data_IF_437280991521
#
_entry.id   IF_437280991521
#
_cell.length_a   1.000
_cell.length_b   1.000
_cell.length_c   1.000
_cell.angle_alpha   90.00
_cell.angle_beta   90.00
_cell.angle_gamma   90.00
#
_symmetry.space_group_name_H-M   'P 1'
#
loop_
_entity.id
_entity.type
_entity.pdbx_description
1 polymer ?
#
# COMPACT_ATOMS: atom_id res chain seq x y z
N UNK A 1 -8.29 5.54 6.79
CA UNK A 1 -8.46 6.46 7.07
C UNK A 1 -7.28 6.62 8.06
N UNK A 2 -6.00 6.16 8.71
CA UNK A 2 -5.17 6.70 9.57
C UNK A 2 -3.96 7.55 8.76
N UNK A 3 -3.71 6.69 7.43
CA UNK A 3 -2.61 7.50 6.12
C UNK A 3 -3.05 8.80 6.20
N UNK A 4 -4.41 9.16 5.49
CA UNK A 4 -4.69 10.79 5.32
C UNK A 4 -4.70 11.30 6.50
N UNK A 5 -5.04 10.54 7.62
CA UNK A 5 -4.62 11.52 8.54
C UNK A 5 -3.18 11.92 9.04
N UNK A 6 -1.96 10.87 8.92
CA UNK A 6 -0.80 11.19 9.22
C UNK A 6 -0.35 12.13 8.22
N UNK A 7 -0.57 12.04 6.54
CA UNK A 7 0.06 13.05 5.57
C UNK A 7 -0.64 14.54 5.98
N UNK A 8 -2.03 14.70 6.75
CA UNK A 8 -1.95 16.24 7.00
C UNK A 8 -1.22 16.58 7.77
N UNK A 9 -0.80 15.97 8.88
CA UNK A 9 -0.16 15.92 10.46
C UNK A 9 1.19 16.70 9.52
N UNK A 10 1.56 15.19 8.97
CA UNK A 10 3.05 15.84 8.42
C UNK A 10 2.97 17.01 7.28
N UNK A 11 2.51 17.28 6.38
CA UNK A 11 2.15 18.18 5.85
C UNK A 11 2.24 20.08 6.70
N UNK A 12 1.29 19.57 7.60
CA UNK A 12 0.72 20.44 8.95
C UNK A 12 2.27 20.93 9.67
N UNK A 13 3.08 19.60 9.85
CA UNK A 13 4.00 20.39 11.02
C UNK A 13 5.00 20.78 9.79
N UNK A 14 5.70 20.46 8.39
CA UNK A 14 6.19 20.76 7.82
C UNK A 14 5.93 22.60 7.73
N UNK A 15 5.27 22.52 7.33
CA UNK A 15 4.63 23.81 6.68
C UNK A 15 4.82 25.07 7.89
N UNK A 16 4.31 24.67 8.94
CA UNK A 16 4.53 25.54 10.43
C UNK A 16 6.36 25.94 10.55
N UNK A 17 7.00 24.72 10.73
CA UNK A 17 8.42 24.60 11.07
C UNK A 17 8.95 25.95 9.68
N UNK A 18 8.77 25.42 8.93
CA UNK A 18 9.21 26.10 7.60
C UNK A 18 8.82 27.26 7.72
N UNK A 19 7.50 27.90 8.01
CA UNK A 19 7.32 29.07 8.07
C UNK A 19 7.78 29.75 9.42
N UNK A 20 8.09 29.10 10.47
CA UNK A 20 8.59 29.57 11.38
C UNK A 20 10.15 30.02 11.41
N UNK A 21 10.98 29.21 10.34
CA UNK A 21 11.78 29.74 10.32
C UNK A 21 12.32 30.68 9.55
N UNK A 22 11.27 31.23 8.61
CA UNK A 22 11.53 32.17 7.70
C UNK A 22 11.03 33.58 8.34
N UNK A 23 10.21 33.16 9.48
CA UNK A 23 10.17 34.17 10.61
C UNK A 23 10.82 34.66 11.17
N UNK A 24 11.96 33.96 10.91
CA UNK A 24 13.20 33.98 12.04
C UNK A 24 13.69 33.08 13.12
N UNK A 25 12.87 31.98 13.42
CA UNK A 25 12.99 31.14 14.75
C UNK A 25 13.33 30.11 14.11
N UNK A 26 15.00 29.99 13.47
CA UNK A 26 15.91 29.19 13.29
C UNK A 26 16.06 27.74 14.45
N UNK A 27 14.93 28.09 15.51
CA UNK A 27 15.21 26.91 17.11
C UNK A 27 14.29 25.73 16.10
N UNK A 28 13.07 26.38 14.99
CA UNK A 28 12.53 25.19 14.89
C UNK A 28 13.10 24.05 13.68
N UNK A 29 14.07 24.75 13.03
CA UNK A 29 14.62 23.85 11.87
C UNK A 29 14.44 22.49 11.99
N UNK A 30 15.05 21.62 13.28
CA UNK A 30 14.77 20.26 13.67
C UNK A 30 12.86 19.45 13.26
N UNK A 31 12.72 20.78 13.66
CA UNK A 31 11.02 20.35 13.25
C UNK A 31 10.43 20.68 12.27
N UNK A 32 11.03 20.68 10.84
CA UNK A 32 10.75 21.36 9.53
C UNK A 32 11.04 19.49 8.94
N UNK A 33 12.49 19.55 9.40
CA UNK A 33 13.19 18.49 9.23
C UNK A 33 12.65 17.22 9.54
N UNK A 34 11.86 17.42 10.64
CA UNK A 34 11.16 15.77 10.96
C UNK A 34 9.95 16.02 10.41
N UNK A 35 8.99 16.80 9.71
CA UNK A 35 7.87 16.77 9.17
C UNK A 35 8.03 16.44 7.83
N UNK A 36 9.78 17.05 7.08
CA UNK A 36 9.71 16.57 5.90
C UNK A 36 9.87 15.11 6.14
N UNK A 37 10.94 14.41 6.74
CA UNK A 37 11.00 12.89 6.59
C UNK A 37 10.04 11.93 6.92
N UNK A 38 9.25 12.95 7.62
CA UNK A 38 7.87 11.77 8.09
C UNK A 38 7.05 11.73 7.02
N UNK A 39 7.19 12.91 5.75
CA UNK A 39 6.39 12.82 4.39
C UNK A 39 7.07 12.73 3.06
N UNK A 40 8.21 12.27 3.30
CA UNK A 40 9.22 11.29 2.12
C UNK A 40 8.82 9.96 2.77
N UNK A 41 9.08 9.30 3.91
CA UNK A 41 8.58 8.37 4.59
C UNK A 41 6.98 7.54 4.06
N UNK A 42 6.13 8.40 4.46
CA UNK A 42 4.76 8.27 3.99
C UNK A 42 4.18 8.09 2.47
N UNK A 43 5.40 8.68 1.62
CA UNK A 43 5.04 9.02 0.28
C UNK A 43 5.93 7.61 -0.43
N UNK A 44 7.05 7.44 0.42
CA UNK A 44 8.12 5.93 0.04
C UNK A 44 7.10 5.07 0.12
N UNK A 45 6.18 4.57 1.52
CA UNK A 45 5.38 3.86 1.98
C UNK A 45 4.17 3.97 0.48
N UNK A 46 3.81 4.53 -0.06
CA UNK A 46 2.85 4.76 -0.94
C UNK A 46 3.43 4.23 -1.98
N UNK A 47 4.42 4.18 -3.08
CA UNK A 47 5.23 4.19 -3.54
C UNK A 47 5.58 2.19 -3.66
N UNK A 48 5.70 2.46 -2.98
CA UNK A 48 6.08 0.32 -2.42
C UNK A 48 4.76 0.01 -2.11
N UNK A 49 3.44 0.16 -1.41
CA UNK A 49 2.49 -0.34 -1.93
C UNK A 49 1.68 -0.18 -2.78
N UNK A 50 1.90 0.70 -3.64
CA UNK A 50 1.50 0.96 -4.86
C UNK A 50 2.41 0.24 -6.35
N UNK A 51 3.52 0.10 -5.89
CA UNK A 51 4.00 -1.27 -6.50
C UNK A 51 4.06 -2.84 -6.22
N UNK A 52 3.54 -2.77 -5.28
CA UNK A 52 3.15 -4.25 -4.89
C UNK A 52 1.76 -4.69 -5.10
N UNK A 53 0.53 -3.49 -5.53
CA UNK A 53 -0.49 -3.71 -5.64
C UNK A 53 -0.59 -4.15 -7.25
N UNK A 54 0.36 -3.51 -8.00
CA UNK A 54 0.48 -2.90 -9.84
C UNK A 54 1.37 -3.90 -10.34
N UNK A 55 2.26 -4.08 -9.88
CA UNK A 55 3.48 -4.91 -10.64
C UNK A 55 2.88 -6.77 -10.98
N UNK A 56 3.33 -7.02 -11.81
CA UNK A 56 3.28 -7.98 -12.18
C UNK A 56 4.23 -9.13 -12.85
N UNK A 57 4.72 -8.81 -11.94
CA UNK A 57 6.39 -9.63 -12.03
C UNK A 57 6.58 -10.57 -11.11
N UNK A 58 5.85 -11.80 -11.77
CA UNK A 58 6.09 -13.36 -11.50
C UNK A 58 4.80 -14.13 -12.09
N UNK A 59 5.00 -15.19 -12.76
CA UNK A 59 4.16 -16.59 -12.77
C UNK A 59 3.09 -16.78 -11.31
N UNK A 60 1.98 -15.89 -11.18
CA UNK A 60 1.01 -16.54 -10.25
C UNK A 60 0.88 -17.95 -11.11
N UNK A 61 1.32 -19.05 -9.81
CA UNK A 61 0.69 -20.26 -10.25
C UNK A 61 -0.07 -20.63 -9.52
N UNK A 62 -1.44 -21.27 -9.93
CA UNK A 62 -2.79 -21.37 -9.29
C UNK A 62 -2.10 -22.51 -8.53
N UNK A 63 -2.82 -22.45 -7.23
CA UNK A 63 -3.00 -23.60 -6.75
C UNK A 63 -4.38 -24.23 -6.66
N UNK A 64 -4.44 -25.35 -6.29
CA UNK A 64 -5.65 -26.48 -6.41
C UNK A 64 -6.49 -25.91 -5.18
N UNK A 65 -6.16 -25.00 -3.89
CA UNK A 65 -6.67 -24.77 -3.24
C UNK A 65 -8.12 -23.55 -3.54
N UNK A 66 -9.43 -23.85 -3.42
CA UNK A 66 -10.45 -23.18 -3.56
C UNK A 66 -11.35 -23.33 -1.90
N UNK A 67 -11.30 -22.02 -1.93
CA UNK A 67 -12.48 -21.86 -0.50
C UNK A 67 -13.52 -20.89 -0.94
N UNK A 68 -15.00 -20.77 0.23
CA UNK A 68 -16.07 -19.83 -0.33
C UNK A 68 -15.87 -19.14 0.87
N UNK A 69 -15.26 -17.43 0.33
CA UNK A 69 -15.01 -16.73 1.77
C UNK A 69 -16.52 -16.30 2.32
N UNK A 70 -16.28 -16.83 3.41
CA UNK A 70 -17.49 -15.91 4.55
C UNK A 70 -18.43 -14.78 4.15
N UNK A 71 -17.46 -14.03 3.90
CA UNK A 71 -18.15 -12.44 4.22
C UNK A 71 -18.85 -11.75 2.81
N UNK A 72 -18.22 -12.87 1.95
CA UNK A 72 -18.79 -12.39 0.53
C UNK A 72 -19.68 -13.57 -0.28
N UNK A 73 -19.48 -14.49 0.52
CA UNK A 73 -20.07 -15.66 -0.55
C UNK A 73 -19.74 -16.32 -1.57
N UNK A 74 -18.20 -15.72 -2.09
CA UNK A 74 -17.79 -15.96 -3.42
C UNK A 74 -16.91 -17.32 -3.44
N UNK A 75 -16.75 -17.98 -4.64
CA UNK A 75 -15.55 -18.71 -4.24
C UNK A 75 -14.23 -18.14 -4.37
N UNK A 76 -13.44 -18.19 -3.48
CA UNK A 76 -11.98 -17.69 -4.49
C UNK A 76 -10.82 -19.01 -4.35
N UNK A 77 -9.70 -18.57 -5.14
CA UNK A 77 -8.69 -19.23 -5.97
C UNK A 77 -7.90 -19.33 -5.18
N UNK A 78 -6.56 -19.42 -4.47
CA UNK A 78 -5.44 -19.07 -4.04
C UNK A 78 -4.11 -18.98 -5.07
N UNK A 79 -3.73 -18.18 -5.40
CA UNK A 79 -2.66 -18.16 -6.51
C UNK A 79 -1.21 -17.85 -5.59
N UNK A 80 -0.46 -18.53 -5.69
CA UNK A 80 0.72 -18.75 -5.46
C UNK A 80 1.99 -17.96 -5.97
N UNK A 81 2.64 -16.95 -5.36
CA UNK A 81 3.82 -16.93 -6.01
C UNK A 81 5.07 -17.47 -5.60
N UNK A 82 5.99 -18.01 -6.30
CA UNK A 82 6.85 -19.01 -5.79
C UNK A 82 7.93 -17.83 -5.53
N UNK A 83 8.43 -17.14 -6.42
CA UNK A 83 10.02 -15.95 -6.16
C UNK A 83 9.70 -15.26 -4.78
N UNK A 84 8.73 -14.77 -4.46
CA UNK A 84 8.41 -14.25 -2.83
C UNK A 84 7.19 -14.96 -1.70
N UNK A 85 6.51 -16.36 -2.13
CA UNK A 85 6.11 -16.31 -1.61
C UNK A 85 4.80 -15.99 -1.05
N UNK A 86 4.42 -14.94 -1.69
CA UNK A 86 2.93 -14.23 -1.27
C UNK A 86 2.15 -15.23 -2.07
N UNK A 87 0.66 -14.96 -1.39
CA UNK A 87 -0.38 -15.40 -1.81
C UNK A 87 -1.46 -14.72 -2.24
N UNK A 88 -2.36 -14.69 -2.77
CA UNK A 88 -3.44 -13.96 -3.37
C UNK A 88 -4.57 -14.54 -4.04
N UNK A 89 -5.77 -14.11 -3.45
CA UNK A 89 -7.15 -14.60 -3.31
C UNK A 89 -8.04 -13.69 -4.45
N UNK A 90 -8.34 -14.46 -5.64
CA UNK A 90 -8.69 -14.47 -6.79
C UNK A 90 -10.17 -14.84 -6.60
N UNK A 91 -11.27 -13.97 -7.51
CA UNK A 91 -12.45 -14.63 -7.17
C UNK A 91 -12.17 -15.00 -8.66
N UNK A 92 -12.73 -16.84 -8.27
CA UNK A 92 -12.73 -17.79 -9.29
C UNK A 92 -14.32 -17.88 -10.35
N UNK A 93 -13.59 -16.95 -11.75
CA UNK A 93 -14.93 -17.30 -12.54
C UNK A 93 -14.71 -18.84 -13.35
N UNK A 94 -15.08 -19.29 -12.04
CA UNK A 94 -15.97 -20.76 -13.27
C UNK A 94 -17.13 -20.40 -14.39
N UNK A 95 -16.68 -19.88 -15.05
CA UNK A 95 -17.08 -20.33 -16.50
C UNK A 95 -16.31 -21.37 -16.88
N UNK A 96 -16.95 -22.80 -16.52
CA UNK A 96 -16.97 -23.85 -17.07
C UNK A 96 -16.53 -23.96 -18.91
N UNK A 97 -14.97 -23.78 -19.23
CA UNK A 97 -15.16 -24.44 -20.89
C UNK A 97 -14.72 -25.44 -20.10
N UNK A 98 -15.91 -26.38 -20.50
CA UNK A 98 -16.08 -27.57 -21.03
C UNK A 98 -16.20 -27.20 -22.39
N UNK A 99 -15.27 -27.46 -23.35
CA UNK A 99 -15.31 -27.67 -24.83
C UNK A 99 -14.71 -28.95 -25.20
N UNK A 100 -15.85 -30.16 -25.86
CA UNK A 100 -15.66 -31.07 -26.02
C UNK A 100 -14.62 -31.81 -26.62
#
# INVERSE_FOLDING_TARGET
MLRNAVLIIAILMTKIGFICVLIGYSQLLPTAIWGALLLIAVLFERWRYEQSGGANVGNWDKTEERFIDPETGKLKQVLYQENTGERRYVDSDEKSTHST
#
